data_IF_835732889111
#
_entry.id   IF_835732889111
#
_cell.length_a   1.000
_cell.length_b   1.000
_cell.length_c   1.000
_cell.angle_alpha   90.00
_cell.angle_beta   90.00
_cell.angle_gamma   90.00
#
_symmetry.space_group_name_H-M   'P 1'
#
loop_
_entity.id
_entity.type
_entity.pdbx_description
1 polymer ?
#
# COMPACT_ATOMS: atom_id res chain seq x y z
N UNK A 1 -9.42 24.44 0.32
CA UNK A 1 -8.94 24.48 -1.19
C UNK A 1 -7.86 23.29 -1.27
N UNK A 2 -8.64 22.47 -2.01
CA UNK A 2 -7.77 21.19 -2.64
C UNK A 2 -7.73 21.57 -3.96
N UNK A 3 -5.95 21.88 -4.76
CA UNK A 3 -5.67 22.69 -5.48
C UNK A 3 -5.31 21.33 -6.27
N UNK A 4 -5.80 19.73 -5.94
CA UNK A 4 -4.73 18.55 -6.94
C UNK A 4 -6.02 17.82 -7.53
N UNK A 5 -7.29 17.81 -8.02
CA UNK A 5 -8.30 17.41 -8.18
C UNK A 5 -7.54 16.76 -9.67
N UNK A 6 -7.93 15.95 -10.02
CA UNK A 6 -7.99 14.57 -11.36
C UNK A 6 -8.13 15.46 -12.58
N UNK A 7 -8.44 16.46 -12.61
CA UNK A 7 -8.91 17.26 -13.92
C UNK A 7 -7.85 18.09 -14.80
N UNK A 8 -6.49 17.49 -14.60
CA UNK A 8 -5.48 17.91 -15.59
C UNK A 8 -4.54 17.40 -16.00
N UNK A 9 -4.65 15.77 -15.71
CA UNK A 9 -3.12 15.17 -16.87
C UNK A 9 -3.66 14.80 -17.89
N UNK A 10 -2.98 14.70 -18.96
CA UNK A 10 -2.92 14.02 -20.16
C UNK A 10 -2.67 12.72 -20.26
N UNK A 11 -1.94 11.50 -19.49
CA UNK A 11 -1.88 10.46 -19.94
C UNK A 11 -1.91 9.17 -18.42
N UNK A 12 -2.99 9.26 -18.64
CA UNK A 12 -3.72 7.91 -18.08
C UNK A 12 -2.87 6.16 -17.70
N UNK A 13 -2.57 6.34 -17.02
CA UNK A 13 -1.98 4.79 -16.68
C UNK A 13 -2.56 4.17 -16.54
N UNK A 14 -2.62 3.37 -17.67
CA UNK A 14 -3.31 1.82 -17.37
C UNK A 14 -3.19 0.65 -16.82
N UNK A 15 -4.00 -0.37 -16.26
CA UNK A 15 -2.97 -1.50 -15.68
C UNK A 15 -2.56 -2.39 -16.61
N UNK A 16 -1.45 -3.01 -16.82
CA UNK A 16 -1.17 -3.81 -18.30
C UNK A 16 -1.90 -5.06 -17.92
N UNK A 17 -2.13 -5.50 -17.04
CA UNK A 17 -3.09 -6.40 -16.58
C UNK A 17 -4.50 -6.81 -17.02
N UNK A 18 -5.26 -5.49 -16.26
CA UNK A 18 -6.80 -5.64 -16.85
C UNK A 18 -7.18 -4.99 -17.67
N UNK A 19 -6.39 -3.53 -18.36
CA UNK A 19 -6.79 -2.22 -18.98
C UNK A 19 -7.26 -1.39 -18.56
N UNK A 20 -7.53 -1.15 -17.21
CA UNK A 20 -8.73 -0.30 -16.61
C UNK A 20 -7.29 0.97 -16.04
N UNK A 21 -7.81 1.86 -16.69
CA UNK A 21 -7.42 3.22 -16.39
C UNK A 21 -7.24 3.43 -15.48
N UNK A 22 -6.55 4.09 -14.09
CA UNK A 22 -6.20 4.37 -12.69
C UNK A 22 -5.41 6.34 -13.36
N UNK A 23 -5.51 6.92 -13.85
CA UNK A 23 -5.28 7.94 -14.06
C UNK A 23 -3.68 8.31 -13.55
N UNK A 24 -3.38 7.51 -12.08
CA UNK A 24 -1.76 8.05 -11.64
C UNK A 24 -1.19 6.81 -11.19
N UNK A 25 -0.28 6.97 -11.28
CA UNK A 25 0.59 5.48 -11.03
C UNK A 25 0.65 5.15 -9.65
N UNK A 26 0.19 6.20 -8.38
CA UNK A 26 -0.31 5.69 -7.06
C UNK A 26 -1.09 4.59 -6.84
N UNK A 27 -2.45 5.89 -7.98
CA UNK A 27 -3.29 4.92 -8.07
C UNK A 27 -3.34 3.02 -8.91
N UNK A 28 -2.86 3.39 -9.78
CA UNK A 28 -2.50 2.08 -10.43
C UNK A 28 -1.76 0.65 -9.14
N UNK A 29 -0.56 1.48 -8.33
CA UNK A 29 0.24 0.39 -7.59
C UNK A 29 -1.05 0.37 -6.15
N UNK A 30 -2.10 1.21 -6.03
CA UNK A 30 -3.07 1.01 -5.02
C UNK A 30 -4.11 -0.12 -5.53
N UNK A 31 -4.13 -0.26 -6.60
CA UNK A 31 -5.14 -1.12 -7.15
C UNK A 31 -4.54 -2.37 -7.17
N UNK A 32 -3.36 -2.80 -7.56
CA UNK A 32 -2.46 -3.85 -7.66
C UNK A 32 -2.32 -4.45 -5.59
N UNK A 33 -1.92 -3.72 -5.24
CA UNK A 33 -1.86 -4.26 -3.61
C UNK A 33 -2.59 -4.58 -2.79
N UNK A 34 -4.07 -3.99 -3.09
CA UNK A 34 -5.11 -4.26 -2.89
C UNK A 34 -5.59 -5.84 -3.68
N UNK A 35 -4.91 -6.63 -4.23
CA UNK A 35 -5.52 -7.47 -5.21
C UNK A 35 -7.12 -7.19 -6.26
N UNK A 36 -7.07 -6.07 -5.99
CA UNK A 36 -8.62 -5.67 -6.88
C UNK A 36 -8.62 -5.71 -8.37
N UNK A 37 -7.07 -6.37 -8.73
CA UNK A 37 -7.06 -6.70 -10.13
C UNK A 37 -7.06 -8.34 -10.46
N UNK A 38 -8.17 -8.71 -11.23
CA UNK A 38 -8.81 -10.13 -11.53
C UNK A 38 -8.02 -11.13 -12.28
N UNK A 39 -6.66 -9.97 -13.24
CA UNK A 39 -6.45 -10.57 -13.93
C UNK A 39 -4.75 -10.54 -13.80
N UNK A 40 -3.87 -10.09 -12.13
CA UNK A 40 -3.00 -9.92 -11.71
C UNK A 40 -2.42 -11.05 -10.89
N UNK A 41 -1.26 -11.88 -11.18
CA UNK A 41 -0.86 -12.58 -10.19
C UNK A 41 0.04 -11.56 -8.82
N UNK A 42 -0.93 -10.25 -8.55
CA UNK A 42 0.02 -9.83 -7.70
C UNK A 42 -0.33 -9.62 -6.59
N UNK A 43 -0.42 -9.85 -5.31
CA UNK A 43 -0.75 -9.29 -4.07
C UNK A 43 0.30 -8.22 -3.13
N UNK A 44 -0.20 -7.93 -2.59
CA UNK A 44 0.57 -6.59 -1.67
C UNK A 44 2.24 -7.25 -1.18
N UNK A 45 2.31 -8.64 -0.49
CA UNK A 45 3.61 -9.55 -0.84
C UNK A 45 4.37 -9.57 -1.42
N UNK A 46 3.95 -10.12 -2.38
CA UNK A 46 4.49 -10.36 -4.41
C UNK A 46 5.14 -8.73 -4.25
N UNK A 47 4.06 -7.67 -4.44
CA UNK A 47 4.44 -6.46 -4.79
C UNK A 47 5.74 -5.76 -4.07
N UNK A 48 5.48 -6.27 -2.87
CA UNK A 48 6.62 -5.77 -1.77
C UNK A 48 7.88 -6.61 -2.00
N UNK A 49 8.16 -8.32 -2.42
CA UNK A 49 9.14 -8.91 -2.15
C UNK A 49 9.77 -8.26 -4.00
N UNK A 50 8.84 -8.17 -4.88
CA UNK A 50 9.27 -7.26 -6.52
C UNK A 50 9.97 -5.68 -5.97
N UNK A 51 9.90 -5.28 -4.90
CA UNK A 51 10.14 -4.31 -4.89
C UNK A 51 11.59 -4.09 -3.84
N UNK A 52 11.56 -5.06 -3.10
CA UNK A 52 12.62 -5.21 -2.47
C UNK A 52 13.92 -5.90 -3.61
N UNK A 53 13.64 -6.51 -4.20
CA UNK A 53 14.73 -6.70 -4.87
C UNK A 53 15.48 -6.28 -5.92
N UNK A 54 14.65 -5.22 -6.24
CA UNK A 54 15.16 -3.55 -6.70
C UNK A 54 15.42 -2.74 -5.96
N UNK A 55 15.11 -2.74 -4.78
CA UNK A 55 15.55 -1.92 -3.67
C UNK A 55 16.95 -2.49 -2.37
N UNK A 56 18.38 -3.04 -3.34
CA UNK A 56 19.18 -3.76 -2.62
C UNK A 56 19.68 -2.63 -1.40
N UNK A 57 19.60 -1.38 -1.08
CA UNK A 57 20.23 -0.88 -0.35
C UNK A 57 19.14 -0.41 0.23
N UNK A 58 17.55 -0.70 0.33
CA UNK A 58 16.96 -0.90 1.40
C UNK A 58 16.41 1.33 1.57
N UNK A 59 16.25 1.70 0.30
CA UNK A 59 15.93 2.92 0.32
C UNK A 59 14.69 3.57 0.69
N UNK A 60 13.40 2.67 0.33
CA UNK A 60 12.33 2.73 0.65
C UNK A 60 11.86 1.42 1.23
N UNK A 61 12.38 0.48 0.88
CA UNK A 61 11.66 -0.76 1.49
C UNK A 61 12.20 -0.98 2.65
N UNK A 62 12.04 -1.55 3.90
CA UNK A 62 12.22 -2.12 5.07
C UNK A 62 13.29 -3.42 5.12
N UNK A 63 14.45 -3.60 5.34
CA UNK A 63 15.19 -4.44 5.07
C UNK A 63 14.74 -5.83 6.50
N UNK A 64 13.65 -6.03 6.48
CA UNK A 64 13.36 -7.29 7.20
C UNK A 64 14.31 -8.69 7.48
N UNK A 65 14.77 -8.59 8.21
CA UNK A 65 15.60 -10.34 8.43
C UNK A 65 14.86 -11.71 7.91
N UNK A 66 13.71 -11.37 8.54
CA UNK A 66 13.21 -12.96 8.09
C UNK A 66 11.36 -11.93 7.28
N UNK A 67 11.15 -12.10 6.35
CA UNK A 67 9.94 -11.95 5.98
C UNK A 67 9.07 -13.38 5.79
N UNK A 68 7.70 -13.17 6.86
CA UNK A 68 6.61 -14.61 6.91
C UNK A 68 5.56 -14.38 5.87
N UNK A 69 5.06 -13.23 4.80
CA UNK A 69 3.96 -12.41 3.88
C UNK A 69 3.53 -11.86 5.26
N UNK A 70 1.89 -11.42 4.87
CA UNK A 70 1.09 -11.11 5.56
C UNK A 70 0.53 -11.98 6.10
N UNK A 71 0.14 -11.82 7.87
CA UNK A 71 -0.72 -12.41 8.59
C UNK A 71 -2.62 -12.66 8.01
N UNK A 72 -3.05 -13.31 7.77
CA UNK A 72 -4.35 -13.40 7.60
C UNK A 72 -5.46 -13.79 9.26
N UNK A 73 -6.17 -12.97 9.03
CA UNK A 73 -6.86 -12.81 10.65
C UNK A 73 -8.39 -12.96 10.09
N UNK A 74 -8.98 -14.47 11.08
CA UNK A 74 -10.35 -14.21 10.65
C UNK A 74 -11.21 -14.47 12.31
N UNK A 75 -12.39 -13.71 12.23
CA UNK A 75 -13.13 -13.82 13.44
C UNK A 75 -14.22 -14.66 13.23
N UNK A 76 -14.95 -15.14 14.31
CA UNK A 76 -16.10 -16.08 14.25
C UNK A 76 -16.64 -15.60 15.08
N UNK A 77 -17.93 -16.12 15.52
CA UNK A 77 -18.95 -16.36 16.52
C UNK A 77 -18.51 -15.49 17.92
N UNK A 78 -17.09 -16.15 18.14
CA UNK A 78 -16.70 -16.34 19.31
C UNK A 78 -15.88 -15.05 19.74
N UNK A 79 -15.70 -14.02 18.68
CA UNK A 79 -15.64 -13.02 18.78
C UNK A 79 -16.20 -11.88 19.53
N UNK A 80 -17.50 -11.99 19.50
CA UNK A 80 -18.53 -11.59 20.52
C UNK A 80 -18.47 -11.46 21.54
N UNK A 81 -18.67 -9.99 21.82
CA UNK A 81 -18.36 -9.60 23.46
C UNK A 81 -20.09 -9.10 24.08
N UNK A 82 -20.28 -10.30 24.83
CA UNK A 82 -21.80 -9.66 25.60
C UNK A 82 -21.80 -8.49 26.35
N UNK A 83 -20.67 -8.18 26.68
CA UNK A 83 -20.33 -6.72 28.07
C UNK A 83 -20.61 -5.38 27.36
N UNK A 84 -20.31 -5.49 25.85
CA UNK A 84 -20.92 -4.63 24.72
C UNK A 84 -21.52 -4.77 23.97
N UNK A 85 -22.07 -5.65 23.83
CA UNK A 85 -23.33 -6.20 22.44
C UNK A 85 -22.85 -5.77 20.98
N UNK A 86 -21.54 -6.22 21.28
CA UNK A 86 -20.59 -6.21 19.81
C UNK A 86 -19.88 -7.03 19.45
N UNK A 87 -19.34 -7.33 18.45
CA UNK A 87 -18.03 -7.81 17.80
C UNK A 87 -16.60 -7.03 18.09
N UNK A 88 -15.56 -7.76 19.14
CA UNK A 88 -14.23 -7.11 19.26
C UNK A 88 -12.97 -7.98 18.32
N UNK A 89 -12.42 -6.75 18.09
CA UNK A 89 -11.38 -7.00 17.55
C UNK A 89 -10.31 -7.34 18.99
N UNK A 90 -9.53 -8.21 19.12
CA UNK A 90 -8.76 -8.91 20.12
C UNK A 90 -7.66 -8.19 19.78
N UNK A 91 -7.02 -7.47 19.08
CA UNK A 91 -5.82 -6.79 17.92
C UNK A 91 -5.62 -5.60 18.56
N UNK A 92 -7.06 -4.47 18.51
CA UNK A 92 -7.01 -3.52 19.00
C UNK A 92 -8.04 -2.85 19.73
N UNK A 93 -9.21 -3.89 20.27
CA UNK A 93 -10.23 -3.80 20.66
C UNK A 93 -11.34 -2.72 19.78
N UNK A 94 -11.50 -2.30 19.04
CA UNK A 94 -12.18 -1.92 18.25
C UNK A 94 -13.59 -2.74 18.19
N UNK A 95 -14.66 -2.20 18.04
CA UNK A 95 -16.11 -2.38 18.19
C UNK A 95 -16.96 -2.48 17.23
N UNK A 96 -17.36 -3.67 16.82
CA UNK A 96 -18.24 -4.19 15.44
C UNK A 96 -19.33 -4.53 15.61
N UNK A 97 -20.52 -4.15 15.18
CA UNK A 97 -22.19 -4.20 15.33
C UNK A 97 -22.14 -5.47 14.55
N UNK A 98 -21.54 -6.22 14.24
CA UNK A 98 -21.13 -7.63 12.50
C UNK A 98 -20.47 -8.03 12.96
N UNK A 99 -20.33 -9.29 12.30
CA UNK A 99 -18.96 -10.37 12.56
C UNK A 99 -18.39 -9.80 11.53
N UNK A 100 -19.08 -9.43 10.14
CA UNK A 100 -18.86 -9.51 8.71
C UNK A 100 -18.18 -8.14 8.92
N UNK A 101 -18.67 -7.70 9.33
CA UNK A 101 -17.99 -5.72 9.52
C UNK A 101 -16.05 -6.05 10.18
N UNK A 102 -16.55 -7.07 11.22
CA UNK A 102 -15.15 -7.23 11.75
C UNK A 102 -13.98 -8.07 10.98
N UNK A 103 -14.80 -8.98 10.49
CA UNK A 103 -14.22 -9.60 8.99
C UNK A 103 -13.53 -8.16 8.07
N UNK A 104 -14.34 -8.04 7.97
CA UNK A 104 -13.56 -6.64 6.82
C UNK A 104 -12.74 -5.76 7.90
N UNK A 105 -12.45 -5.62 8.82
CA UNK A 105 -11.22 -4.70 9.63
C UNK A 105 -10.22 -5.94 9.64
N UNK A 106 -10.21 -7.44 10.20
CA UNK A 106 -9.05 -8.02 9.87
C UNK A 106 -8.80 -8.27 9.18
N UNK A 107 -9.44 -8.17 7.61
CA UNK A 107 -8.67 -8.31 6.32
C UNK A 107 -8.07 -7.36 5.59
N UNK A 108 -8.26 -6.14 6.82
CA UNK A 108 -7.91 -4.90 6.00
C UNK A 108 -6.12 -4.84 6.61
N UNK A 109 -5.79 -3.53 6.21
CA UNK A 109 -4.25 -3.19 6.55
C UNK A 109 -3.71 -3.04 8.18
N UNK A 110 -4.99 -3.04 8.65
CA UNK A 110 -5.17 -2.01 10.12
C UNK A 110 -3.57 -3.14 11.03
N UNK A 111 -3.45 -4.51 10.88
CA UNK A 111 -3.19 -5.09 11.55
C UNK A 111 -1.67 -5.53 10.81
N UNK A 112 -1.71 -5.00 9.43
CA UNK A 112 -0.49 -5.47 8.64
C UNK A 112 0.83 -4.43 9.07
N UNK A 113 1.87 -5.46 9.33
CA UNK A 113 3.60 -4.36 9.93
C UNK A 113 3.64 -3.51 8.42
N UNK A 114 4.26 -2.34 9.01
CA UNK A 114 4.96 -1.68 7.88
C UNK A 114 6.31 -1.91 7.39
N UNK A 115 6.11 -2.34 6.01
CA UNK A 115 7.00 -2.70 4.94
C UNK A 115 7.52 -1.62 4.23
N UNK A 116 7.41 -0.42 3.98
CA UNK A 116 7.89 0.75 3.77
C UNK A 116 8.34 1.96 4.75
N UNK A 117 8.95 2.68 4.55
CA UNK A 117 9.87 4.01 5.25
C UNK A 117 9.90 4.93 4.30
N UNK A 118 9.86 5.85 4.86
CA UNK A 118 10.46 7.52 3.71
C UNK A 118 12.00 7.68 3.57
N UNK A 119 12.60 7.75 2.71
CA UNK A 119 13.82 7.78 2.55
C UNK A 119 14.85 8.84 3.48
N UNK A 120 14.01 10.20 3.49
CA UNK A 120 13.96 10.95 4.21
C UNK A 120 14.21 10.68 5.67
N UNK A 121 15.63 10.58 6.12
CA UNK A 121 15.74 9.95 7.39
C UNK A 121 15.16 11.36 8.54
N UNK A 122 14.92 12.92 8.42
CA UNK A 122 14.41 13.61 9.57
C UNK A 122 12.88 13.69 9.24
N UNK A 123 12.45 12.97 8.16
CA UNK A 123 10.65 12.44 8.23
C UNK A 123 10.71 10.84 9.17
N UNK A 124 11.16 9.85 8.76
CA UNK A 124 11.00 8.82 9.39
C UNK A 124 9.77 8.13 9.48
N UNK A 125 8.65 8.61 8.30
CA UNK A 125 7.65 7.88 8.36
C UNK A 125 7.52 6.83 7.99
N UNK A 126 6.51 5.25 8.40
CA UNK A 126 6.59 4.15 7.75
C UNK A 126 5.36 3.80 7.25
N UNK A 127 5.11 3.26 6.63
CA UNK A 127 3.70 2.95 6.00
C UNK A 127 3.96 1.29 5.57
N UNK A 128 2.29 1.14 5.57
CA UNK A 128 2.54 -0.80 5.24
C UNK A 128 2.22 -0.68 3.52
N UNK A 129 1.49 -0.12 2.86
CA UNK A 129 1.91 0.18 1.63
C UNK A 129 2.76 1.00 0.70
N UNK A 130 2.99 0.12 -0.49
CA UNK A 130 4.01 1.10 -1.56
C UNK A 130 3.03 2.34 -1.83
N UNK A 131 1.98 2.02 -2.18
CA UNK A 131 0.65 3.14 -2.72
C UNK A 131 0.67 4.60 -1.52
N UNK A 132 0.60 4.05 -0.36
CA UNK A 132 0.68 5.14 1.18
C UNK A 132 1.62 5.72 0.55
N UNK A 133 3.02 4.76 0.74
CA UNK A 133 4.40 5.97 0.98
C UNK A 133 4.91 7.21 -0.07
N UNK A 134 4.26 6.15 -1.94
CA UNK A 134 4.14 7.16 -2.73
C UNK A 134 3.19 8.44 -2.73
N UNK A 135 1.88 8.62 -1.98
CA UNK A 135 1.26 9.50 -2.05
C UNK A 135 1.81 10.57 -0.75
N UNK A 136 2.68 10.04 0.27
CA UNK A 136 3.37 10.58 1.07
C UNK A 136 4.34 11.68 0.36
N UNK A 137 5.04 11.00 -0.49
CA UNK A 137 6.27 11.62 -1.47
C UNK A 137 5.71 12.76 -1.86
N UNK A 138 4.03 12.43 -2.97
CA UNK A 138 3.50 12.92 -4.20
C UNK A 138 3.35 14.12 -3.25
N UNK A 139 2.99 14.42 -1.91
CA UNK A 139 2.20 15.17 -0.85
C UNK A 139 3.52 16.46 -1.09
N UNK A 140 4.51 16.16 -1.30
CA UNK A 140 6.03 17.07 -1.09
C UNK A 140 6.33 17.64 0.25
N UNK A 141 5.80 17.22 1.35
CA UNK A 141 5.65 17.52 2.84
C UNK A 141 6.79 16.73 3.32
N UNK A 142 7.64 15.48 3.33
CA UNK A 142 8.62 15.76 3.77
C UNK A 142 9.74 16.07 3.37
N UNK A 143 9.74 17.03 1.67
CA UNK A 143 10.92 17.66 1.09
C UNK A 143 11.77 16.52 0.16
N UNK A 144 11.45 15.26 0.22
CA UNK A 144 12.48 14.18 -0.14
C UNK A 144 12.58 14.51 -1.79
N UNK A 145 11.76 14.29 -2.57
CA UNK A 145 11.19 14.56 -3.77
C UNK A 145 10.49 15.32 -4.49
N UNK A 146 9.80 16.17 -5.60
CA UNK A 146 8.80 16.56 -6.06
C UNK A 146 8.19 15.52 -6.68
N UNK A 147 6.64 16.01 -7.06
CA UNK A 147 5.70 15.30 -7.57
C UNK A 147 5.73 15.10 -8.86
N UNK A 148 6.34 15.69 -9.82
CA UNK A 148 6.68 15.21 -11.25
C UNK A 148 8.00 14.24 -10.96
N UNK A 149 9.10 14.13 -9.85
CA UNK A 149 10.07 13.13 -9.98
C UNK A 149 9.38 11.15 -9.87
N UNK A 150 8.23 11.59 -8.37
CA UNK A 150 7.86 10.40 -8.51
C UNK A 150 7.06 9.64 -9.36
N UNK A 151 6.20 10.39 -10.34
CA UNK A 151 5.46 10.14 -11.09
C UNK A 151 6.39 9.56 -12.39
N UNK A 152 7.52 9.96 -12.90
CA UNK A 152 8.02 10.19 -13.66
C UNK A 152 9.24 8.27 -13.36
N UNK A 153 9.40 8.30 -12.15
CA UNK A 153 10.24 7.09 -11.15
C UNK A 153 9.53 5.68 -11.19
N UNK A 154 7.96 5.66 -11.30
CA UNK A 154 7.11 5.07 -11.42
C UNK A 154 6.99 3.93 -12.12
N UNK A 155 6.76 4.54 -13.25
CA UNK A 155 6.96 4.09 -14.50
C UNK A 155 8.24 3.20 -14.74
N UNK A 156 9.33 3.45 -14.32
CA UNK A 156 10.50 2.71 -14.48
C UNK A 156 10.40 1.69 -13.18
N UNK A 157 10.04 1.60 -12.03
CA UNK A 157 9.60 0.87 -10.87
C UNK A 157 8.98 -0.45 -11.25
N UNK A 158 7.98 -0.15 -12.33
CA UNK A 158 6.93 -0.89 -12.69
C UNK A 158 7.41 -1.62 -14.27
N UNK A 159 8.47 -1.19 -14.58
CA UNK A 159 9.46 -1.63 -15.95
C UNK A 159 9.73 -3.16 -16.08
N UNK A 160 9.50 -4.10 -16.24
CA UNK A 160 10.12 -5.33 -15.89
C UNK A 160 11.89 -5.21 -16.32
N UNK A 161 12.32 -4.66 -16.87
CA UNK A 161 13.67 -4.41 -17.75
C UNK A 161 14.34 -3.39 -17.08
N UNK A 162 14.32 -2.65 -16.25
CA UNK A 162 15.15 -1.54 -15.32
C UNK A 162 15.34 -1.85 -14.42
N UNK A 163 16.50 -1.70 -13.74
CA UNK A 163 16.80 -1.48 -12.36
C UNK A 163 16.79 -0.41 -11.81
N UNK A 164 16.24 0.15 -10.66
CA UNK A 164 15.82 1.20 -9.95
C UNK A 164 17.29 1.87 -10.03
N UNK A 165 17.79 2.80 -10.98
CA UNK A 165 18.32 4.41 -10.44
C UNK A 165 17.99 4.91 -10.17
N UNK A 166 18.54 5.66 -9.24
CA UNK A 166 17.54 7.32 -8.75
C UNK A 166 18.67 7.81 -9.36
#
# INVERSE_FOLDING_TARGET
MHLKSSVHRQTGISCPFCGVERGTATGLVHHLERGACPKAPVDRDALYLAVRRRDPNGIISKKLLEFHGSPSYTATENSYNWYHDAYQCYLCNNLYSKLSSLNQHLSSLAHQQNLYHCPNRQCGREFTTLAATMNHLESEKCGFMRFADVQQNVGRILDPRRMIRF
#
